data_IF_498019435788
#
_entry.id   IF_498019435788
#
_cell.length_a   1.000
_cell.length_b   1.000
_cell.length_c   1.000
_cell.angle_alpha   90.00
_cell.angle_beta   90.00
_cell.angle_gamma   90.00
#
_symmetry.space_group_name_H-M   'P 1'
#
loop_
_entity.id
_entity.type
_entity.pdbx_description
1 polymer ?
#
# COMPACT_ATOMS: atom_id res chain seq x y z
N UNK A 1 -5.61 -31.86 -3.73
CA UNK A 1 -4.26 -30.60 -3.93
C UNK A 1 -4.62 -29.03 -3.20
N UNK A 2 -4.00 -28.72 -2.26
CA UNK A 2 -4.26 -28.09 -1.29
C UNK A 2 -3.70 -26.51 -2.20
N UNK A 3 -4.65 -25.56 -2.38
CA UNK A 3 -4.24 -24.24 -3.35
C UNK A 3 -3.31 -23.32 -2.15
N UNK A 4 -2.01 -23.14 -2.57
CA UNK A 4 -1.29 -22.48 -2.09
C UNK A 4 -1.83 -21.03 -1.41
N UNK A 5 -1.72 -20.35 -0.79
CA UNK A 5 -1.76 -18.84 -0.34
C UNK A 5 -1.44 -17.84 -1.50
N UNK A 6 -1.36 -17.23 -2.46
CA UNK A 6 -0.77 -16.65 -3.51
C UNK A 6 -1.02 -15.12 -2.50
N UNK A 7 -0.09 -14.30 -3.10
CA UNK A 7 0.19 -12.71 -3.07
C UNK A 7 0.43 -12.65 -4.45
N UNK A 8 -0.32 -11.25 -4.48
CA UNK A 8 0.26 -10.45 -5.93
C UNK A 8 0.53 -8.94 -5.14
N UNK A 9 1.66 -8.53 -6.35
CA UNK A 9 2.29 -7.43 -5.39
C UNK A 9 2.10 -6.32 -6.69
N UNK A 10 1.88 -5.36 -6.34
CA UNK A 10 1.99 -4.29 -8.07
C UNK A 10 2.94 -3.30 -6.82
N UNK A 11 3.72 -2.19 -7.86
CA UNK A 11 4.47 -1.52 -7.33
C UNK A 11 4.29 -0.30 -8.86
N UNK A 12 4.90 0.89 -8.19
CA UNK A 12 5.01 2.07 -9.07
C UNK A 12 4.32 2.39 -10.16
N UNK A 13 2.85 2.08 -9.84
CA UNK A 13 1.84 2.45 -10.35
C UNK A 13 1.55 3.88 -11.01
N UNK A 14 2.04 4.69 -10.37
CA UNK A 14 2.08 6.18 -10.56
C UNK A 14 0.48 7.01 -10.96
N UNK A 15 -0.35 6.61 -10.42
CA UNK A 15 -1.72 6.74 -10.45
C UNK A 15 -1.65 8.13 -10.82
N UNK A 16 -2.48 8.91 -11.89
CA UNK A 16 -2.54 10.04 -11.79
C UNK A 16 -1.10 11.05 -12.68
N UNK A 17 -0.47 10.36 -12.86
CA UNK A 17 0.66 10.89 -13.38
C UNK A 17 0.22 11.80 -14.97
N UNK A 18 1.10 12.84 -15.28
CA UNK A 18 -0.13 13.63 -16.46
C UNK A 18 -1.33 13.43 -16.52
N UNK A 19 -1.63 14.04 -15.77
CA UNK A 19 -3.41 13.97 -15.68
C UNK A 19 -4.24 14.92 -16.89
N UNK A 20 -3.32 16.16 -17.02
CA UNK A 20 -3.93 17.24 -18.05
C UNK A 20 -3.72 16.94 -19.23
N UNK A 21 -3.04 15.34 -19.35
CA UNK A 21 -2.73 15.15 -20.72
C UNK A 21 -3.78 14.10 -21.87
N UNK A 22 -3.72 13.24 -22.62
CA UNK A 22 -4.20 12.41 -23.19
C UNK A 22 -3.75 11.09 -22.72
N UNK A 23 -2.35 11.07 -22.35
CA UNK A 23 -1.60 10.09 -22.51
C UNK A 23 -1.81 9.30 -20.87
N UNK A 24 -1.43 10.00 -20.05
CA UNK A 24 -1.77 9.93 -18.48
C UNK A 24 -2.73 9.26 -17.78
N UNK A 25 -4.05 9.47 -18.27
CA UNK A 25 -5.43 8.83 -17.91
C UNK A 25 -5.33 7.44 -18.31
N UNK A 26 -4.66 7.43 -19.87
CA UNK A 26 -4.90 5.90 -20.25
C UNK A 26 -4.10 5.07 -20.07
N UNK A 27 -2.90 5.34 -19.06
CA UNK A 27 -1.75 4.67 -18.73
C UNK A 27 -2.51 4.40 -17.12
N UNK A 28 -3.30 4.80 -16.83
CA UNK A 28 -4.56 3.91 -15.66
C UNK A 28 -5.00 3.58 -15.85
N UNK A 29 -5.90 3.76 -17.06
CA UNK A 29 -6.53 2.56 -17.45
C UNK A 29 -5.84 1.18 -17.96
N UNK A 30 -4.59 1.44 -18.35
CA UNK A 30 -4.04 -0.11 -18.79
C UNK A 30 -3.58 -0.41 -17.86
N UNK A 31 -3.05 0.08 -16.51
CA UNK A 31 -2.43 -0.24 -15.40
C UNK A 31 -4.19 -1.26 -14.62
N UNK A 32 -4.92 -0.43 -14.61
CA UNK A 32 -6.23 -1.46 -14.14
C UNK A 32 -6.26 -2.37 -14.97
N UNK A 33 -6.36 -2.52 -16.08
CA UNK A 33 -6.94 -3.80 -17.25
C UNK A 33 -6.09 -4.73 -16.98
N UNK A 34 -4.67 -4.57 -16.13
CA UNK A 34 -3.75 -5.98 -16.01
C UNK A 34 -3.66 -5.84 -14.78
N UNK A 35 -3.64 -5.09 -13.80
CA UNK A 35 -4.66 -5.62 -12.18
C UNK A 35 -5.71 -6.67 -12.42
N UNK A 36 -6.69 -6.14 -12.81
CA UNK A 36 -7.90 -7.06 -12.95
C UNK A 36 -7.80 -8.20 -13.64
N UNK A 37 -6.76 -8.26 -14.62
CA UNK A 37 -6.62 -9.72 -15.26
C UNK A 37 -5.57 -10.86 -14.26
N UNK A 38 -4.42 -10.18 -13.82
CA UNK A 38 -3.81 -10.56 -13.07
C UNK A 38 -4.55 -11.48 -11.59
N UNK A 39 -5.56 -10.69 -10.94
CA UNK A 39 -6.37 -10.89 -10.28
C UNK A 39 -7.13 -11.78 -10.79
N UNK A 40 -8.09 -11.87 -11.60
CA UNK A 40 -9.09 -12.64 -12.15
C UNK A 40 -8.54 -14.03 -12.54
N UNK A 41 -7.14 -14.01 -12.84
CA UNK A 41 -6.09 -15.95 -13.62
C UNK A 41 -5.53 -15.68 -12.24
N UNK A 42 -5.30 -15.31 -11.33
CA UNK A 42 -4.25 -16.04 -10.13
C UNK A 42 -5.33 -16.08 -9.55
N UNK A 43 -6.06 -15.67 -9.12
CA UNK A 43 -7.00 -15.41 -7.78
C UNK A 43 -6.13 -15.76 -6.68
N UNK A 44 -5.46 -14.00 -6.23
CA UNK A 44 -4.20 -14.32 -5.13
C UNK A 44 -5.48 -14.10 -3.74
N UNK A 45 -5.09 -14.32 -2.21
CA UNK A 45 -5.81 -14.47 -1.21
C UNK A 45 -5.19 -12.63 -0.47
N UNK A 46 -4.48 -12.50 -1.03
CA UNK A 46 -3.65 -10.58 -0.86
C UNK A 46 -3.30 -10.32 -2.06
N UNK A 47 -3.59 -8.57 -2.13
CA UNK A 47 -2.62 -7.98 -2.94
C UNK A 47 -1.67 -6.90 -1.87
N UNK A 48 -0.31 -6.64 -2.31
CA UNK A 48 0.37 -5.78 -1.39
C UNK A 48 0.82 -4.62 -2.53
N UNK A 49 0.38 -3.71 -2.62
CA UNK A 49 0.98 -2.67 -3.06
C UNK A 49 2.38 -1.80 -2.19
N UNK A 50 3.52 -1.70 -2.96
CA UNK A 50 4.52 -1.63 -2.21
C UNK A 50 5.27 -0.65 -2.47
N UNK A 51 4.45 0.60 -2.85
CA UNK A 51 4.90 2.22 -3.00
C UNK A 51 4.64 2.74 -4.52
N UNK A 52 4.43 3.97 -4.78
CA UNK A 52 4.22 4.98 -5.87
C UNK A 52 3.45 4.65 -6.36
N UNK A 53 1.82 4.16 -5.65
CA UNK A 53 0.98 4.07 -6.20
C UNK A 53 0.56 5.31 -7.02
N UNK A 54 0.70 6.36 -6.45
CA UNK A 54 -0.12 7.50 -6.95
C UNK A 54 1.18 8.24 -7.03
N UNK A 55 1.23 9.75 -8.32
CA UNK A 55 2.34 10.38 -8.41
C UNK A 55 2.31 11.37 -7.47
N UNK A 56 1.42 11.44 -6.57
CA UNK A 56 1.96 12.91 -5.62
C UNK A 56 2.16 14.85 -6.11
N UNK A 57 3.29 14.48 -6.28
CA UNK A 57 3.84 15.45 -6.93
C UNK A 57 3.55 16.66 -7.80
N UNK A 58 2.40 15.64 -8.92
CA UNK A 58 2.03 16.40 -9.91
C UNK A 58 0.67 15.72 -10.29
N UNK A 59 -0.17 15.57 -9.17
CA UNK A 59 -1.58 15.53 -9.07
C UNK A 59 -2.29 16.69 -8.94
N UNK A 60 -2.92 17.85 -9.40
CA UNK A 60 -3.14 19.29 -9.29
C UNK A 60 -4.77 18.55 -8.67
N UNK A 61 -5.39 17.24 -9.39
CA UNK A 61 -7.05 17.22 -8.52
C UNK A 61 -6.55 16.38 -7.55
N UNK A 62 -7.70 15.55 -6.91
CA UNK A 62 -7.62 14.72 -5.49
C UNK A 62 -6.77 13.87 -5.65
N UNK A 63 -5.97 13.64 -4.79
CA UNK A 63 -5.63 12.58 -4.74
C UNK A 63 -5.73 11.38 -4.15
N UNK A 64 -6.81 11.52 -3.61
CA UNK A 64 -8.30 10.42 -3.15
C UNK A 64 -9.10 9.46 -4.32
N UNK A 65 -9.33 9.89 -5.25
CA UNK A 65 -9.99 10.04 -6.00
C UNK A 65 -9.35 8.73 -7.41
N UNK A 66 -7.72 8.97 -7.50
CA UNK A 66 -6.78 8.31 -8.15
C UNK A 66 -6.60 7.17 -7.24
N UNK A 67 -6.43 7.51 -5.68
CA UNK A 67 -6.31 6.07 -4.72
C UNK A 67 -7.48 5.36 -5.23
N UNK A 68 -9.09 5.93 -5.17
CA UNK A 68 -10.11 4.82 -5.01
C UNK A 68 -10.39 4.74 -6.39
N UNK A 69 -9.54 4.71 -7.59
CA UNK A 69 -9.17 3.98 -9.13
C UNK A 69 -8.59 3.02 -8.47
N UNK A 70 -7.41 3.34 -8.17
CA UNK A 70 -6.25 2.05 -8.07
C UNK A 70 -6.78 1.01 -7.24
N UNK A 71 -7.98 1.20 -6.40
CA UNK A 71 -7.92 0.06 -5.36
C UNK A 71 -9.03 -0.94 -6.32
N UNK A 72 -10.38 -0.01 -7.30
CA UNK A 72 -11.01 -0.87 -7.62
C UNK A 72 -11.11 -2.21 -8.39
N UNK A 73 -9.74 -2.63 -8.74
CA UNK A 73 -9.51 -4.01 -9.05
C UNK A 73 -9.57 -4.69 -7.69
N UNK A 74 -9.12 -4.82 -6.85
CA UNK A 74 -9.27 -5.28 -5.26
C UNK A 74 -10.82 -5.23 -4.87
N UNK A 75 -11.81 -4.17 -4.60
CA UNK A 75 -12.66 -4.16 -4.36
C UNK A 75 -13.92 -4.84 -5.26
N UNK A 76 -13.49 -4.89 -6.31
CA UNK A 76 -14.28 -5.65 -7.99
C UNK A 76 -14.22 -7.10 -7.69
N UNK A 77 -12.87 -7.71 -7.51
CA UNK A 77 -12.39 -9.29 -6.86
C UNK A 77 -12.69 -9.78 -5.86
N UNK A 78 -12.95 -8.41 -4.33
CA UNK A 78 -13.16 -8.76 -3.38
C UNK A 78 -12.13 -9.78 -2.54
N UNK A 79 -10.90 -8.73 -2.82
CA UNK A 79 -9.68 -9.32 -2.43
C UNK A 79 -8.85 -8.35 -1.67
N UNK A 80 -8.44 -8.67 -0.64
CA UNK A 80 -7.93 -7.79 0.35
C UNK A 80 -6.65 -7.13 -0.09
N UNK A 81 -6.45 -5.93 0.63
CA UNK A 81 -4.90 -5.89 0.04
C UNK A 81 -4.31 -5.00 1.73
N UNK A 82 -2.84 -4.53 1.65
CA UNK A 82 -2.16 -3.94 2.31
C UNK A 82 -1.30 -3.20 1.61
N UNK A 83 -0.86 -2.09 1.73
CA UNK A 83 -0.33 -0.96 1.55
C UNK A 83 0.88 -0.57 2.20
N UNK A 84 2.43 -0.39 1.54
CA UNK A 84 3.30 0.48 1.92
C UNK A 84 3.52 1.84 1.13
N UNK A 85 3.60 2.88 1.87
CA UNK A 85 3.64 4.17 0.51
C UNK A 85 4.91 4.49 0.67
N UNK A 86 5.45 4.91 -0.59
CA UNK A 86 6.74 5.40 -1.27
C UNK A 86 6.97 6.80 -1.43
N UNK A 87 8.15 7.18 -2.02
CA UNK A 87 8.56 8.94 -1.80
C UNK A 87 7.62 9.50 -2.56
N UNK A 88 6.55 8.84 -3.86
CA UNK A 88 5.55 9.86 -4.26
C UNK A 88 4.19 9.93 -3.51
N UNK A 89 3.98 8.81 -3.06
CA UNK A 89 2.86 8.63 -2.04
C UNK A 89 2.90 9.71 -0.98
N UNK A 90 3.51 10.56 -0.65
CA UNK A 90 3.84 11.35 0.48
C UNK A 90 4.07 13.07 0.28
N UNK A 91 3.70 13.23 -1.14
CA UNK A 91 3.91 14.66 -1.55
C UNK A 91 2.80 15.20 -2.54
N UNK A 92 1.59 14.88 -2.33
CA UNK A 92 0.50 15.58 -2.86
C UNK A 92 0.13 16.90 -2.40
N UNK A 93 0.48 17.44 -4.07
CA UNK A 93 0.84 19.62 -3.64
C UNK A 93 -1.02 20.23 -3.58
N UNK A 94 -2.38 19.74 -3.90
CA UNK A 94 -2.95 19.77 -4.43
C UNK A 94 -4.16 19.38 -2.59
N UNK A 95 -3.60 18.64 -1.74
CA UNK A 95 -4.54 18.22 -0.49
C UNK A 95 -4.10 16.56 -0.44
N UNK A 96 -4.25 16.22 0.25
CA UNK A 96 -3.81 14.71 0.54
C UNK A 96 -2.57 14.37 1.59
N UNK A 97 -2.39 14.39 2.27
CA UNK A 97 -1.05 14.27 3.52
C UNK A 97 -0.93 12.90 3.47
N UNK A 98 -0.02 12.07 3.41
CA UNK A 98 0.52 10.81 3.93
C UNK A 98 -0.70 9.90 4.88
N UNK A 99 -1.13 11.09 5.62
CA UNK A 99 -2.36 10.69 7.08
C UNK A 99 -3.44 10.47 6.13
N UNK A 100 -3.91 11.79 4.84
CA UNK A 100 -5.10 11.44 4.42
C UNK A 100 -5.38 10.25 3.67
N UNK A 101 -4.13 9.94 2.68
CA UNK A 101 -4.49 8.66 2.01
C UNK A 101 -4.59 7.42 2.37
N UNK A 102 -3.51 7.43 3.68
CA UNK A 102 -3.74 6.37 4.49
C UNK A 102 -5.37 5.72 5.50
N UNK A 103 -5.67 7.24 5.91
CA UNK A 103 -6.96 7.03 6.33
C UNK A 103 -7.78 6.89 5.62
N UNK A 104 -7.95 7.21 4.31
CA UNK A 104 -8.61 6.84 2.91
C UNK A 104 -8.84 5.37 3.24
N UNK A 105 -7.40 4.45 2.62
CA UNK A 105 -7.14 3.94 2.74
C UNK A 105 -7.77 2.71 3.61
N UNK A 106 -7.65 2.70 4.73
CA UNK A 106 -7.81 2.21 5.95
C UNK A 106 -10.03 2.61 6.04
N UNK A 107 -10.11 3.34 5.34
CA UNK A 107 -12.01 3.71 5.40
C UNK A 107 -12.21 1.73 4.22
N UNK A 108 -12.09 1.43 3.73
CA UNK A 108 -12.90 0.31 3.27
C UNK A 108 -11.97 -0.53 3.99
N UNK A 109 -13.40 -2.02 4.34
CA UNK A 109 -13.68 -3.16 4.69
C UNK A 109 -12.47 -4.09 4.74
N UNK A 110 -11.89 -3.98 3.43
CA UNK A 110 -10.85 -4.81 2.53
C UNK A 110 -9.40 -4.72 2.53
N UNK A 111 -9.27 -2.87 3.42
CA UNK A 111 -7.80 -2.22 3.50
C UNK A 111 -7.50 -3.10 5.03
N UNK A 112 -6.12 -4.20 5.13
CA UNK A 112 -5.29 -4.57 6.00
C UNK A 112 -4.37 -3.51 6.41
N UNK A 113 -4.08 -2.47 6.16
CA UNK A 113 -2.99 -1.23 5.84
C UNK A 113 -2.96 -0.73 7.40
N UNK A 114 -1.75 -0.86 7.69
CA UNK A 114 -1.72 -0.15 9.08
C UNK A 114 -0.23 0.96 9.57
N UNK A 115 -0.90 2.03 10.13
CA UNK A 115 -0.01 2.67 10.75
C UNK A 115 1.25 2.21 11.17
N UNK A 116 2.70 2.85 10.01
CA UNK A 116 3.54 2.03 10.84
C UNK A 116 3.79 3.34 12.62
N UNK A 117 5.12 2.41 13.36
CA UNK A 117 5.31 3.02 14.61
C UNK A 117 5.76 4.04 14.33
N UNK A 118 5.65 5.09 15.18
CA UNK A 118 6.38 6.68 15.17
C UNK A 118 7.45 6.76 14.77
N UNK A 119 8.13 5.52 15.82
CA UNK A 119 9.69 6.05 15.36
C UNK A 119 11.21 5.35 14.86
N UNK A 120 10.05 4.87 13.64
CA UNK A 120 10.86 4.56 12.49
C UNK A 120 10.53 4.93 11.04
N UNK A 121 11.56 6.35 10.86
CA UNK A 121 11.42 6.87 9.51
C UNK A 121 11.78 6.95 8.18
N UNK A 122 11.74 5.55 7.75
CA UNK A 122 11.75 4.63 6.64
C UNK A 122 10.08 4.64 6.02
N UNK A 123 8.96 4.26 6.37
CA UNK A 123 8.01 3.88 6.21
C UNK A 123 7.03 4.31 7.35
N UNK A 124 5.80 5.04 7.21
CA UNK A 124 4.71 4.77 8.02
C UNK A 124 3.47 4.00 7.96
N UNK A 125 3.75 2.71 7.29
CA UNK A 125 3.05 2.05 6.83
C UNK A 125 3.50 0.35 7.44
N UNK A 126 2.79 -0.53 8.08
CA UNK A 126 2.74 -1.65 8.03
C UNK A 126 1.71 -2.53 7.89
N UNK A 127 2.06 -3.89 7.44
CA UNK A 127 1.47 -4.92 7.24
C UNK A 127 1.16 -5.87 8.50
N UNK A 128 -0.09 -6.10 8.50
CA UNK A 128 -0.31 -6.67 9.88
C UNK A 128 0.20 -7.82 9.53
N UNK A 129 0.85 -9.11 11.02
CA UNK A 129 1.37 -10.00 10.57
C UNK A 129 0.15 -11.14 10.91
N UNK A 130 -0.40 -11.85 10.10
CA UNK A 130 -1.54 -12.47 9.52
C UNK A 130 -1.45 -14.10 10.31
N UNK A 131 -0.87 -14.32 11.64
CA UNK A 131 -0.86 -15.22 12.52
C UNK A 131 -2.22 -16.22 12.63
N UNK A 132 -3.02 -16.97 12.44
CA UNK A 132 -4.07 -17.93 12.45
C UNK A 132 -4.14 -17.63 14.07
N UNK A 133 -4.55 -17.12 15.03
CA UNK A 133 -3.95 -16.91 16.55
C UNK A 133 -5.71 -17.68 17.18
N UNK A 134 -5.90 -19.02 17.63
CA UNK A 134 -7.08 -19.29 18.55
C UNK A 134 -7.63 -18.06 19.32
N UNK A 135 -9.27 -18.03 19.31
CA UNK A 135 -10.07 -17.07 19.77
C UNK A 135 -9.50 -17.23 21.26
N UNK A 136 -8.65 -16.27 21.73
CA UNK A 136 -8.98 -15.67 23.43
C UNK A 136 -7.52 -14.84 23.42
N UNK A 137 -7.53 -14.09 24.40
CA UNK A 137 -6.43 -13.16 24.76
C UNK A 137 -5.20 -12.26 23.79
N UNK A 138 -6.03 -11.03 23.62
CA UNK A 138 -4.83 -9.89 23.62
C UNK A 138 -4.19 -9.44 24.05
N UNK A 139 -2.69 -10.06 24.23
CA UNK A 139 -1.20 -9.96 24.49
C UNK A 139 -0.44 -9.02 23.32
N UNK A 140 -0.10 -7.78 23.86
CA UNK A 140 0.45 -6.98 22.85
C UNK A 140 1.86 -7.79 22.57
N UNK A 141 2.69 -8.00 21.53
CA UNK A 141 3.58 -8.30 21.00
C UNK A 141 4.84 -7.50 21.14
N UNK A 142 5.50 -7.05 22.24
CA UNK A 142 6.81 -6.39 22.70
C UNK A 142 7.94 -7.18 22.10
N UNK A 143 8.01 -6.75 20.91
CA UNK A 143 10.05 -7.36 20.47
C UNK A 143 11.24 -6.78 21.36
N UNK A 144 11.86 -7.33 22.04
CA UNK A 144 12.98 -6.39 22.81
C UNK A 144 13.98 -6.55 21.40
N UNK A 145 14.29 -5.00 21.26
CA UNK A 145 15.75 -4.98 20.40
C UNK A 145 17.00 -5.24 21.74
N UNK A 146 17.58 -6.03 21.62
CA UNK A 146 19.16 -5.58 22.09
C UNK A 146 19.97 -5.07 21.37
N UNK A 147 20.59 -4.04 21.75
CA UNK A 147 21.91 -3.49 21.47
C UNK A 147 22.64 -4.14 21.24
N UNK A 148 23.58 -4.42 20.46
CA UNK A 148 25.03 -4.74 20.25
C UNK A 148 25.52 -3.61 19.76
N UNK A 149 26.37 -2.97 20.45
CA UNK A 149 27.97 -1.77 19.76
C UNK A 149 29.02 -1.94 20.47
N UNK A 150 29.44 -2.55 19.59
CA UNK A 150 31.01 -2.67 19.40
C UNK A 150 32.06 -2.17 19.06
N UNK A 151 31.92 -0.68 19.54
CA UNK A 151 33.53 0.19 19.55
C UNK A 151 34.64 0.43 18.58
N UNK A 152 35.33 1.28 18.56
CA UNK A 152 36.39 1.79 18.16
C UNK A 152 37.36 2.08 16.75
N UNK A 153 37.28 3.51 16.66
CA UNK A 153 38.76 3.64 16.19
C UNK A 153 38.19 5.37 16.66
N UNK A 154 39.11 6.16 17.37
CA UNK A 154 39.80 7.47 17.54
C UNK A 154 41.07 7.46 16.88
N UNK A 155 40.99 8.32 15.57
CA UNK A 155 42.42 9.30 15.62
C UNK A 155 42.02 10.69 14.47
#
# INVERSE_FOLDING_TARGET
>A
MTAGFKIAQFADLHFGEAEDTLWGPLQDVNSTRVMERVLAWESPKLVVYSGDQVTGENINSNATAYWGRLLQPCVSTDTPWATVFGNHDDRSVSGGTRIDLLTFDKSFNLSLSQFGPVSTSLTDTSIPSLSPSPLHSLERCTWPYQLLSSAVLQR
#
